data_IF_540385320182
#
_entry.id   IF_540385320182
#
_cell.length_a   1.000
_cell.length_b   1.000
_cell.length_c   1.000
_cell.angle_alpha   90.00
_cell.angle_beta   90.00
_cell.angle_gamma   90.00
#
_symmetry.space_group_name_H-M   'P 1'
#
loop_
_entity.id
_entity.type
_entity.pdbx_description
1 polymer ?
#
# COMPACT_ATOMS: atom_id res chain seq x y z
N UNK A 1 4.24 -17.22 -1.75
CA UNK A 1 3.87 -16.02 -2.64
C UNK A 1 1.97 -15.60 -2.48
N UNK A 2 2.02 -14.32 -1.72
CA UNK A 2 0.55 -14.32 -0.76
C UNK A 2 -0.24 -13.80 -1.62
N UNK A 3 0.05 -13.21 -2.68
CA UNK A 3 0.05 -12.30 -3.70
C UNK A 3 0.05 -13.19 -5.19
N UNK A 4 0.77 -14.14 -5.59
CA UNK A 4 1.19 -14.76 -6.54
C UNK A 4 1.28 -13.94 -7.88
N UNK A 5 1.92 -13.03 -7.65
CA UNK A 5 1.78 -12.33 -8.86
C UNK A 5 3.42 -11.35 -8.92
N UNK A 6 3.52 -10.32 -9.85
CA UNK A 6 4.91 -9.21 -9.21
C UNK A 6 3.85 -8.22 -9.22
N UNK A 7 4.94 -7.33 -8.55
CA UNK A 7 4.09 -5.65 -7.96
C UNK A 7 4.08 -4.78 -9.27
N UNK A 8 2.94 -4.18 -9.45
CA UNK A 8 3.09 -3.25 -10.45
C UNK A 8 3.33 -1.79 -10.22
N UNK A 9 3.87 -0.84 -11.00
CA UNK A 9 3.36 0.52 -10.05
C UNK A 9 2.29 1.30 -9.92
N UNK A 10 1.04 0.47 -10.76
CA UNK A 10 -0.14 0.67 -10.11
C UNK A 10 -0.78 0.40 -8.55
N UNK A 11 0.03 -0.89 -8.12
CA UNK A 11 0.21 -1.51 -6.47
C UNK A 11 0.48 0.36 -5.32
N UNK A 12 1.74 1.03 -5.46
CA UNK A 12 2.33 1.60 -4.97
C UNK A 12 1.17 2.95 -5.26
N UNK A 13 1.06 3.40 -6.06
CA UNK A 13 0.01 4.37 -7.12
C UNK A 13 -1.28 4.28 -5.79
N UNK A 14 -2.00 3.24 -5.61
CA UNK A 14 -2.97 2.99 -4.43
C UNK A 14 -2.74 3.24 -3.42
N UNK A 15 -1.69 2.77 -3.03
CA UNK A 15 -1.07 2.85 -1.47
C UNK A 15 -0.98 4.33 -1.08
N UNK A 16 -0.17 5.35 -2.34
CA UNK A 16 -0.53 6.46 -1.96
C UNK A 16 -1.94 7.05 -2.23
N UNK A 17 -2.48 7.00 -3.17
CA UNK A 17 -3.98 7.41 -3.18
C UNK A 17 -4.81 6.99 -2.15
N UNK A 18 -4.78 5.68 -1.04
CA UNK A 18 -5.02 5.89 -0.02
C UNK A 18 -4.84 7.18 1.16
N UNK A 19 -2.78 7.28 1.07
CA UNK A 19 -2.67 8.01 2.32
C UNK A 19 -3.32 9.93 1.76
N UNK A 20 -3.51 10.08 0.67
CA UNK A 20 -4.04 11.67 0.30
C UNK A 20 -5.39 11.71 -0.07
N UNK A 21 -6.11 10.80 0.51
CA UNK A 21 -7.22 11.10 -0.02
C UNK A 21 -8.24 11.25 1.62
N UNK A 22 -9.30 12.13 1.25
CA UNK A 22 -9.39 13.29 2.55
C UNK A 22 -9.93 12.70 3.52
N UNK A 23 -10.64 11.14 3.41
CA UNK A 23 -11.06 10.25 5.01
C UNK A 23 -9.66 10.29 5.58
N UNK A 24 -7.97 10.31 5.30
CA UNK A 24 -7.14 10.02 5.84
C UNK A 24 -6.75 11.31 6.29
N UNK A 25 -7.23 12.26 6.56
CA UNK A 25 -7.15 13.50 7.57
C UNK A 25 -6.60 13.26 9.28
N UNK A 26 -6.80 12.23 9.28
CA UNK A 26 -5.88 12.46 11.20
C UNK A 26 -4.77 10.85 10.93
N UNK A 27 -4.51 10.37 9.87
CA UNK A 27 -3.38 9.27 9.46
C UNK A 27 -2.45 9.99 9.33
N UNK A 28 -0.75 9.68 10.13
CA UNK A 28 0.25 10.24 10.61
C UNK A 28 0.77 9.47 11.04
N UNK A 29 2.14 9.35 10.81
CA UNK A 29 3.59 8.46 11.37
C UNK A 29 3.11 7.11 10.50
N UNK A 30 2.65 6.26 10.04
CA UNK A 30 2.38 5.27 9.81
C UNK A 30 3.10 5.27 8.31
N UNK A 31 3.50 3.33 8.36
CA UNK A 31 4.23 3.09 7.00
C UNK A 31 3.17 1.93 6.88
N UNK A 32 3.09 2.03 5.54
CA UNK A 32 2.29 0.95 4.92
C UNK A 32 3.50 0.29 4.13
N UNK A 33 3.13 -1.09 4.21
CA UNK A 33 3.72 -2.49 3.52
C UNK A 33 3.19 -2.91 1.74
N UNK A 34 3.73 -2.13 0.95
CA UNK A 34 2.93 -2.51 -0.31
C UNK A 34 3.88 -4.02 -1.13
N UNK A 35 3.76 -5.03 -0.25
CA UNK A 35 4.97 -6.35 -0.83
C UNK A 35 3.80 -7.51 -1.13
N UNK A 36 2.70 -7.51 -1.75
CA UNK A 36 2.19 -8.79 -1.72
C UNK A 36 2.02 -9.41 -0.67
N UNK A 37 2.28 -9.56 0.92
CA UNK A 37 2.11 -10.30 2.18
C UNK A 37 3.29 -10.47 2.55
N UNK A 38 4.08 -11.04 3.17
CA UNK A 38 4.81 -11.72 3.75
C UNK A 38 5.95 -12.40 3.26
N UNK A 39 6.80 -12.66 3.10
CA UNK A 39 7.92 -13.74 2.59
C UNK A 39 7.90 -14.69 3.67
N UNK A 40 7.28 -15.95 3.89
CA UNK A 40 7.17 -17.21 4.77
C UNK A 40 7.82 -18.15 4.30
#
# INVERSE_FOLDING_TARGET
MPVGRLGTPDDIASAVAFFVADDADFITGQGLSVSGGPHG
#
